data_IF_151753482037
#
_entry.id   IF_151753482037
#
_cell.length_a   1.000
_cell.length_b   1.000
_cell.length_c   1.000
_cell.angle_alpha   90.00
_cell.angle_beta   90.00
_cell.angle_gamma   90.00
#
_symmetry.space_group_name_H-M   'P 1'
#
loop_
_entity.id
_entity.type
_entity.pdbx_description
1 polymer ?
#
# COMPACT_ATOMS: atom_id res chain seq x y z
N UNK A 1 8.73 -20.81 -18.89
CA UNK A 1 9.98 -20.14 -18.20
C UNK A 1 9.48 -18.72 -16.99
N UNK A 2 8.60 -18.08 -17.66
CA UNK A 2 8.54 -16.53 -17.25
C UNK A 2 7.09 -16.81 -15.94
N UNK A 3 6.91 -18.37 -15.85
CA UNK A 3 6.29 -18.28 -14.48
C UNK A 3 6.72 -17.87 -13.18
N UNK A 4 8.46 -18.44 -12.95
CA UNK A 4 9.06 -18.85 -11.88
C UNK A 4 9.29 -16.57 -11.52
N UNK A 5 9.44 -16.06 -12.26
CA UNK A 5 10.25 -14.84 -12.22
C UNK A 5 8.43 -14.04 -11.56
N UNK A 6 7.53 -14.36 -12.19
CA UNK A 6 6.66 -13.68 -11.35
C UNK A 6 6.39 -13.70 -9.70
N UNK A 7 7.10 -14.85 -9.40
CA UNK A 7 6.20 -15.53 -7.81
C UNK A 7 7.46 -15.11 -7.18
N UNK A 8 9.06 -14.49 -7.43
CA UNK A 8 10.02 -13.86 -7.28
C UNK A 8 10.03 -12.35 -6.54
N UNK A 9 9.02 -11.98 -7.19
CA UNK A 9 8.33 -10.00 -6.89
C UNK A 9 7.46 -10.23 -5.54
N UNK A 10 6.62 -11.06 -6.09
CA UNK A 10 5.60 -11.11 -4.73
C UNK A 10 6.54 -11.63 -3.34
N UNK A 11 7.38 -11.97 -3.17
CA UNK A 11 8.67 -12.20 -2.79
C UNK A 11 9.20 -10.55 -1.19
N UNK A 12 9.49 -9.42 -2.76
CA UNK A 12 9.44 -8.80 -1.62
C UNK A 12 8.70 -7.40 -0.91
N UNK A 13 7.11 -7.97 -1.28
CA UNK A 13 6.31 -7.30 -0.69
C UNK A 13 5.68 -7.87 0.41
N UNK A 14 6.07 -9.26 0.24
CA UNK A 14 5.68 -10.30 1.78
C UNK A 14 6.41 -9.47 3.14
N UNK A 15 7.09 -8.77 3.08
CA UNK A 15 7.52 -8.09 4.35
C UNK A 15 6.32 -7.34 4.76
N UNK A 16 5.44 -6.83 3.93
CA UNK A 16 3.84 -6.07 4.60
C UNK A 16 3.52 -7.17 5.99
N UNK A 17 3.63 -7.95 5.60
CA UNK A 17 3.05 -8.95 6.71
C UNK A 17 3.53 -9.16 7.60
N UNK A 18 4.35 -9.31 7.71
CA UNK A 18 5.37 -9.74 9.05
C UNK A 18 5.47 -8.54 9.34
N UNK A 19 5.51 -7.43 8.94
CA UNK A 19 5.35 -5.81 9.18
C UNK A 19 4.35 -5.51 10.82
N UNK A 20 3.04 -5.91 9.99
CA UNK A 20 1.84 -5.73 9.66
C UNK A 20 1.54 -6.28 11.62
N UNK A 21 1.75 -8.02 11.53
CA UNK A 21 1.88 -8.55 12.75
C UNK A 21 2.78 -8.41 14.10
N UNK A 22 4.12 -7.78 13.47
CA UNK A 22 5.22 -7.06 14.40
C UNK A 22 3.86 -5.38 15.40
N UNK A 23 3.76 -4.46 14.03
CA UNK A 23 2.98 -3.63 14.89
C UNK A 23 1.87 -4.13 15.32
N UNK A 24 1.10 -5.00 14.97
CA UNK A 24 -0.48 -5.78 15.56
C UNK A 24 -0.15 -6.18 17.01
N UNK A 25 1.22 -6.65 17.12
CA UNK A 25 1.80 -7.46 18.68
C UNK A 25 2.04 -6.46 19.86
N UNK A 26 2.77 -5.46 18.66
CA UNK A 26 2.60 -3.75 19.31
C UNK A 26 2.00 -3.07 20.27
N UNK A 27 0.40 -3.37 19.26
CA UNK A 27 -0.24 -2.69 19.93
C UNK A 27 -1.42 -3.35 20.91
N UNK A 28 -1.25 -4.43 20.67
CA UNK A 28 -1.86 -5.24 21.56
C UNK A 28 -1.26 -5.19 23.08
N UNK A 29 -0.06 -5.35 23.24
CA UNK A 29 0.97 -4.92 24.17
C UNK A 29 0.01 -3.98 24.95
N UNK A 30 0.76 -2.50 23.74
CA UNK A 30 0.00 -1.44 24.18
C UNK A 30 -1.09 -0.88 24.99
N UNK A 31 -1.91 -1.80 24.36
CA UNK A 31 -3.33 -1.61 25.22
C UNK A 31 -3.74 -2.27 26.08
N UNK A 32 -3.17 -3.63 25.96
CA UNK A 32 -3.43 -4.27 27.58
C UNK A 32 -2.92 -3.85 28.45
N UNK A 33 -1.23 -3.29 28.23
CA UNK A 33 -0.76 -2.11 29.18
C UNK A 33 -1.20 -1.02 29.83
N UNK A 34 -2.29 -0.38 28.94
CA UNK A 34 -2.88 0.20 29.29
C UNK A 34 -4.29 0.34 29.95
N UNK A 35 -4.56 -0.70 29.71
CA UNK A 35 -6.15 -1.51 30.33
C UNK A 35 -6.53 -1.96 31.44
N UNK A 36 -5.19 -2.63 32.05
CA UNK A 36 -4.86 -3.74 32.99
C UNK A 36 -3.88 -2.94 33.56
N UNK A 37 -4.03 -2.27 34.84
CA UNK A 37 -2.82 -1.93 35.72
C UNK A 37 -2.34 -3.25 35.95
N UNK A 38 -1.09 -2.81 35.78
CA UNK A 38 -0.22 -4.03 35.72
C UNK A 38 0.10 -5.12 36.93
N UNK A 39 -0.18 -6.05 37.23
CA UNK A 39 -0.70 -6.83 38.54
C UNK A 39 -0.17 -8.65 38.29
N UNK A 40 -0.43 -8.92 37.16
CA UNK A 40 0.39 -10.18 36.80
C UNK A 40 0.51 -10.60 35.21
N UNK A 41 1.43 -11.62 34.75
CA UNK A 41 1.72 -12.37 33.93
C UNK A 41 0.51 -12.69 33.35
N UNK A 42 -0.01 -13.65 34.00
CA UNK A 42 -1.27 -14.66 33.71
C UNK A 42 -2.46 -13.54 33.58
N UNK A 43 -2.71 -12.67 34.12
CA UNK A 43 -4.03 -11.59 33.99
C UNK A 43 -3.66 -10.85 32.44
N UNK A 44 -2.52 -10.81 32.04
CA UNK A 44 -2.22 -10.27 30.40
C UNK A 44 -2.66 -11.61 29.11
N UNK A 45 -2.77 -12.81 29.86
CA UNK A 45 -2.98 -13.80 29.26
C UNK A 45 -4.83 -14.24 29.10
N UNK A 46 -4.84 -14.24 30.02
CA UNK A 46 -6.48 -14.15 30.70
C UNK A 46 -7.10 -12.82 31.32
N UNK A 47 -7.41 -12.14 30.57
CA UNK A 47 -7.86 -10.87 30.48
C UNK A 47 -9.07 -11.24 31.80
N UNK A 48 -8.80 -9.81 32.58
CA UNK A 48 -9.86 -9.97 33.44
C UNK A 48 -11.10 -9.50 32.60
N UNK A 49 -12.68 -10.11 33.26
CA UNK A 49 -13.94 -9.56 32.41
C UNK A 49 -13.86 -8.41 32.48
N UNK A 50 -13.89 -7.45 33.13
CA UNK A 50 -13.88 -6.47 33.70
C UNK A 50 -13.11 -5.37 32.66
N UNK A 51 -12.04 -5.87 32.30
CA UNK A 51 -10.57 -5.33 31.58
C UNK A 51 -11.16 -5.47 30.06
N UNK A 52 -11.99 -6.89 29.54
CA UNK A 52 -12.24 -7.01 28.25
C UNK A 52 -13.96 -5.84 28.06
N UNK A 53 -14.09 -5.70 28.96
CA UNK A 53 -15.83 -4.76 29.13
C UNK A 53 -14.84 -3.41 28.09
N UNK A 54 -13.74 -3.22 29.19
CA UNK A 54 -13.56 -1.34 28.65
C UNK A 54 -12.88 -1.34 27.57
N UNK A 55 -12.24 -2.49 27.05
CA UNK A 55 -11.45 -2.54 25.77
C UNK A 55 -12.66 -2.63 24.70
N UNK A 56 -13.96 -2.91 24.80
CA UNK A 56 -14.76 -3.06 23.74
C UNK A 56 -15.26 -1.94 23.47
N UNK A 57 -15.79 -1.42 24.60
CA UNK A 57 -16.55 -0.28 25.05
C UNK A 57 -15.67 0.87 24.39
N UNK A 58 -14.28 0.98 24.32
CA UNK A 58 -14.48 2.13 23.95
C UNK A 58 -13.66 1.84 22.32
N UNK A 59 -13.48 0.53 21.81
CA UNK A 59 -13.26 0.26 20.88
C UNK A 59 -14.64 0.73 20.04
N UNK A 60 -15.36 0.35 20.67
CA UNK A 60 -17.41 0.27 20.25
C UNK A 60 -17.68 1.70 19.52
N UNK A 61 -17.25 2.30 21.00
CA UNK A 61 -17.82 4.06 21.01
C UNK A 61 -17.05 4.93 20.35
N UNK A 62 -15.36 4.72 20.24
CA UNK A 62 -14.81 5.93 19.38
C UNK A 62 -13.97 5.58 18.19
N UNK A 63 -13.75 4.03 17.99
CA UNK A 63 -12.75 3.61 16.74
C UNK A 63 -13.56 3.25 15.56
N UNK A 64 -14.38 2.13 15.88
CA UNK A 64 -15.28 0.85 14.81
C UNK A 64 -15.94 2.09 13.94
N UNK A 65 -16.61 3.04 14.49
CA UNK A 65 -17.61 4.16 13.73
C UNK A 65 -16.55 4.61 12.32
N UNK A 66 -15.30 5.54 13.07
CA UNK A 66 -14.46 6.13 12.22
C UNK A 66 -13.54 5.23 11.21
N UNK A 67 -13.12 4.19 11.75
CA UNK A 67 -12.55 3.60 10.75
C UNK A 67 -13.25 2.72 9.77
N UNK A 68 -14.50 2.33 10.00
CA UNK A 68 -15.65 1.68 9.07
C UNK A 68 -15.49 2.58 7.80
N UNK A 69 -16.02 4.02 8.28
CA UNK A 69 -16.38 4.76 7.04
C UNK A 69 -14.64 5.64 6.78
N UNK A 70 -13.81 5.99 7.42
CA UNK A 70 -12.38 5.91 6.41
C UNK A 70 -11.28 4.99 5.54
N UNK A 71 -11.75 3.93 6.06
CA UNK A 71 -11.25 2.79 5.20
C UNK A 71 -12.22 2.46 3.71
N UNK A 72 -13.70 3.08 4.08
CA UNK A 72 -14.64 2.76 3.18
C UNK A 72 -14.24 3.64 2.03
N UNK A 73 -14.29 5.27 2.66
CA UNK A 73 -13.99 6.10 1.89
C UNK A 73 -12.52 6.10 0.92
N UNK A 74 -11.53 5.48 1.94
CA UNK A 74 -9.92 5.57 1.23
C UNK A 74 -9.75 4.26 0.33
N UNK A 75 -10.95 3.62 0.35
CA UNK A 75 -11.31 2.34 -0.76
C UNK A 75 -11.52 2.95 -1.98
N UNK A 76 -12.85 3.63 -1.39
CA UNK A 76 -13.14 4.15 -2.95
C UNK A 76 -12.33 5.34 -3.55
N UNK A 77 -12.00 6.04 -3.23
CA UNK A 77 -10.98 7.26 -3.59
C UNK A 77 -9.82 6.65 -3.95
N UNK A 78 -9.03 5.58 -3.76
CA UNK A 78 -8.06 5.06 -4.30
C UNK A 78 -8.73 4.38 -5.59
N UNK A 79 -9.75 3.46 -5.46
CA UNK A 79 -10.22 3.17 -5.86
C UNK A 79 -10.54 3.87 -7.73
N UNK A 80 -10.85 5.04 -8.03
CA UNK A 80 -11.61 6.18 -8.63
C UNK A 80 -9.91 6.78 -9.59
N UNK A 81 -8.79 6.97 -8.12
CA UNK A 81 -7.60 7.48 -8.50
C UNK A 81 -6.38 7.05 -9.13
N UNK A 82 -6.91 5.00 -9.15
CA UNK A 82 -5.77 4.02 -9.41
C UNK A 82 -5.77 4.18 -11.19
N UNK A 83 -6.96 4.24 -11.70
CA UNK A 83 -7.21 4.28 -13.18
C UNK A 83 -6.77 6.11 -13.67
N UNK A 84 -6.83 6.92 -12.97
CA UNK A 84 -5.98 8.40 -13.38
C UNK A 84 -4.41 8.44 -13.30
N UNK A 85 -3.93 7.73 -12.44
CA UNK A 85 -2.53 7.53 -12.31
C UNK A 85 -1.62 6.74 -13.24
N UNK A 86 -2.57 5.34 -13.51
CA UNK A 86 -1.86 4.69 -14.46
C UNK A 86 -2.02 5.03 -15.09
N UNK A 87 -3.38 5.38 -15.51
CA UNK A 87 -3.23 5.99 -17.41
C UNK A 87 -1.95 7.57 -17.90
N UNK A 88 -2.32 8.12 -16.89
CA UNK A 88 -1.30 9.66 -17.02
C UNK A 88 0.24 9.25 -17.04
N UNK A 89 0.46 7.98 -15.96
CA UNK A 89 1.58 7.51 -16.17
C UNK A 89 2.04 7.06 -17.24
N UNK A 90 1.52 5.97 -17.92
CA UNK A 90 1.45 5.48 -19.25
C UNK A 90 1.79 6.31 -20.13
N UNK A 91 0.89 7.31 -20.49
CA UNK A 91 0.93 8.49 -21.76
C UNK A 91 2.12 9.27 -21.87
N UNK A 92 2.21 9.58 -20.39
CA UNK A 92 3.88 10.70 -20.50
C UNK A 92 5.06 10.03 -20.27
N UNK A 93 5.00 8.99 -19.94
CA UNK A 93 6.50 8.15 -19.06
C UNK A 93 6.77 7.07 -19.94
N UNK A 94 6.17 6.14 -20.25
CA UNK A 94 5.98 4.70 -20.63
C UNK A 94 5.52 4.43 -22.16
N UNK A 95 4.69 5.24 -23.04
CA UNK A 95 4.39 5.14 -23.71
C UNK A 95 5.87 6.61 -24.89
N UNK A 96 6.63 6.87 -23.83
CA UNK A 96 7.47 7.50 -24.71
C UNK A 96 8.82 6.85 -25.55
N UNK A 97 8.62 7.46 -26.84
CA UNK A 97 9.97 6.81 -27.14
C UNK A 97 11.71 6.95 -27.24
N UNK A 98 11.80 8.15 -25.90
CA UNK A 98 12.75 8.23 -25.52
C UNK A 98 12.78 7.09 -23.77
N UNK A 99 11.37 6.96 -23.57
CA UNK A 99 11.80 5.81 -22.60
C UNK A 99 11.95 4.26 -23.46
N UNK A 100 11.44 3.92 -24.16
CA UNK A 100 11.27 2.98 -25.01
C UNK A 100 12.90 2.82 -25.45
N UNK A 101 13.46 3.64 -26.03
CA UNK A 101 14.75 3.39 -26.19
C UNK A 101 15.74 3.26 -25.21
N UNK A 102 15.45 3.80 -24.15
CA UNK A 102 16.63 3.75 -23.05
C UNK A 102 16.11 2.70 -22.64
N UNK A 103 15.14 1.87 -22.47
CA UNK A 103 14.60 0.40 -22.00
C UNK A 103 15.39 -0.50 -23.18
N UNK A 104 15.51 -0.32 -24.28
CA UNK A 104 15.77 -1.36 -25.26
C UNK A 104 17.36 -1.61 -25.27
N UNK A 105 17.92 -0.27 -25.14
CA UNK A 105 19.52 -0.15 -24.75
C UNK A 105 20.24 -0.79 -23.29
N UNK A 106 19.44 -0.28 -22.38
CA UNK A 106 19.56 -1.07 -21.11
C UNK A 106 19.12 -2.92 -21.67
N UNK A 107 18.64 -3.14 -22.03
CA UNK A 107 18.29 -4.53 -22.71
C UNK A 107 19.49 -5.23 -23.60
N UNK A 108 19.95 -4.51 -25.04
CA UNK A 108 20.63 -4.75 -25.43
C UNK A 108 22.22 -5.22 -24.18
N UNK A 109 22.46 -3.83 -23.61
CA UNK A 109 23.83 -4.12 -22.52
C UNK A 109 23.42 -5.33 -21.83
N UNK A 110 22.47 -5.64 -20.84
CA UNK A 110 22.10 -6.67 -19.94
C UNK A 110 21.73 -7.90 -20.09
N UNK A 111 21.14 -7.79 -21.30
CA UNK A 111 20.36 -9.05 -22.10
C UNK A 111 19.24 -9.21 -21.29
N UNK A 112 18.30 -9.77 -22.32
CA UNK A 112 16.80 -10.12 -21.75
C UNK A 112 16.40 -10.85 -20.01
N UNK A 113 17.66 -11.77 -20.06
CA UNK A 113 17.10 -12.44 -19.08
C UNK A 113 17.17 -11.48 -17.90
N UNK A 114 18.14 -10.40 -17.83
CA UNK A 114 18.15 -10.06 -16.76
C UNK A 114 17.30 -8.13 -16.17
N UNK A 115 16.69 -7.85 -17.91
CA UNK A 115 15.98 -6.80 -18.02
C UNK A 115 14.39 -7.63 -17.58
N UNK A 116 13.44 -6.97 -17.17
CA UNK A 116 11.70 -6.86 -16.96
C UNK A 116 11.37 -6.17 -18.14
N UNK A 117 10.16 -6.21 -18.28
CA UNK A 117 8.95 -5.66 -18.94
C UNK A 117 8.81 -4.07 -19.16
N UNK A 118 8.82 -3.61 -20.02
CA UNK A 118 8.95 -1.93 -20.74
C UNK A 118 7.50 -1.45 -19.32
N UNK A 119 6.37 -1.91 -19.21
CA UNK A 119 5.64 -1.55 -18.26
C UNK A 119 5.35 -2.47 -17.05
N UNK A 120 6.58 -3.14 -16.41
CA UNK A 120 6.82 -3.83 -15.56
C UNK A 120 6.72 -2.24 -14.32
N UNK A 121 6.87 -1.50 -13.81
CA UNK A 121 7.36 -0.61 -12.82
C UNK A 121 5.86 -0.22 -12.17
N UNK A 122 5.02 0.02 -13.57
CA UNK A 122 3.55 0.94 -13.74
C UNK A 122 2.48 -0.52 -13.14
N UNK A 123 3.19 -2.13 -14.16
CA UNK A 123 1.83 -2.90 -13.40
C UNK A 123 2.39 -2.97 -11.95
N UNK A 124 3.46 -2.72 -11.42
CA UNK A 124 3.63 -3.29 -10.02
C UNK A 124 2.84 -2.27 -9.17
N UNK A 125 3.16 -0.75 -9.98
CA UNK A 125 2.23 0.30 -8.95
C UNK A 125 0.56 -0.20 -8.95
N UNK A 126 0.08 -0.92 -10.13
CA UNK A 126 -1.29 -0.92 -10.34
C UNK A 126 -1.73 -2.06 -9.10
N UNK A 127 -0.97 -2.99 -9.08
CA UNK A 127 -0.96 -4.28 -7.78
C UNK A 127 -1.17 -3.76 -6.73
N UNK A 128 -0.07 -3.37 -6.22
CA UNK A 128 0.04 -2.49 -5.08
C UNK A 128 -1.05 -1.80 -4.81
N UNK A 129 -1.78 -0.81 -5.25
CA UNK A 129 -2.82 -0.29 -5.29
C UNK A 129 -4.04 -0.80 -5.15
N UNK A 130 -4.05 -1.92 -6.16
CA UNK A 130 -5.32 -3.17 -6.13
C UNK A 130 -5.35 -3.76 -4.65
N UNK A 131 -3.97 -4.11 -4.04
CA UNK A 131 -4.10 -4.56 -2.60
C UNK A 131 -4.59 -3.69 -1.61
N UNK A 132 -3.67 -2.54 -1.59
CA UNK A 132 -4.75 -1.56 -0.89
C UNK A 132 -5.92 -1.17 -0.60
N UNK A 133 -6.37 -1.48 -1.70
CA UNK A 133 -8.06 -1.30 -2.24
C UNK A 133 -8.96 -2.29 -1.64
N UNK A 134 -8.47 -3.25 -1.89
CA UNK A 134 -8.97 -4.81 -1.04
C UNK A 134 -8.74 -5.23 0.41
N UNK A 135 -7.26 -4.38 0.88
CA UNK A 135 -6.87 -4.52 2.35
C UNK A 135 -8.15 -3.51 2.72
N UNK A 136 -8.24 -2.24 2.51
CA UNK A 136 -9.15 -1.29 3.00
C UNK A 136 -10.72 -1.63 3.08
N UNK A 137 -11.23 -2.21 2.07
CA UNK A 137 -12.72 -2.68 1.95
C UNK A 137 -12.70 -3.44 2.54
N UNK A 138 -11.64 -4.59 2.79
CA UNK A 138 -11.61 -6.20 3.96
C UNK A 138 -11.76 -5.24 5.47
N UNK A 139 -10.41 -3.95 6.02
CA UNK A 139 -10.87 -3.19 7.14
C UNK A 139 -11.90 -3.03 7.28
N UNK A 140 -12.87 -2.53 6.78
CA UNK A 140 -14.03 -1.56 6.79
C UNK A 140 -14.89 -2.41 6.62
N UNK A 141 -15.33 -3.33 6.24
CA UNK A 141 -16.20 -4.67 6.25
C UNK A 141 -15.90 -5.34 7.71
N UNK A 142 -14.70 -5.65 8.14
CA UNK A 142 -14.68 -6.25 9.31
C UNK A 142 -14.62 -5.94 10.37
N UNK A 143 -14.58 -4.41 9.94
CA UNK A 143 -15.65 -3.47 11.39
C UNK A 143 -16.77 -3.94 11.45
N UNK A 144 -17.95 -4.38 10.47
CA UNK A 144 -18.92 -3.77 10.90
C UNK A 144 -19.65 -5.30 11.05
N UNK A 145 -18.88 -6.85 10.37
CA UNK A 145 -18.87 -8.01 10.55
C UNK A 145 -18.34 -8.09 11.74
N UNK A 146 -17.39 -8.48 12.27
CA UNK A 146 -16.12 -9.42 13.33
C UNK A 146 -16.32 -7.86 14.26
N UNK A 147 -16.40 -6.93 14.16
CA UNK A 147 -16.05 -5.82 15.27
C UNK A 147 -17.56 -5.67 15.95
N UNK A 148 -18.69 -6.40 15.63
CA UNK A 148 -19.72 -6.53 16.80
C UNK A 148 -19.59 -7.07 17.43
N UNK A 149 -19.23 -8.50 18.01
CA UNK A 149 -19.01 -9.47 18.75
C UNK A 149 -18.18 -8.69 19.59
N UNK A 150 -18.84 -8.96 20.75
CA UNK A 150 -18.16 -8.42 21.95
C UNK A 150 -16.85 -9.61 22.77
N UNK A 151 -16.20 -9.95 22.08
CA UNK A 151 -15.19 -10.57 22.05
C UNK A 151 -13.82 -9.73 21.80
N UNK A 152 -12.60 -9.50 22.96
CA UNK A 152 -11.40 -9.05 22.55
C UNK A 152 -10.78 -9.61 21.46
N UNK A 153 -10.81 -10.70 20.99
CA UNK A 153 -10.12 -11.44 20.02
C UNK A 153 -10.81 -10.86 18.44
N UNK A 154 -12.42 -10.52 18.78
CA UNK A 154 -12.84 -9.96 17.23
C UNK A 154 -12.21 -8.70 17.43
N UNK A 155 -12.14 -7.43 18.59
CA UNK A 155 -11.55 -6.87 18.47
C UNK A 155 -10.15 -6.37 17.97
N UNK A 156 -9.53 -7.37 18.05
CA UNK A 156 -7.77 -7.70 17.87
C UNK A 156 -7.96 -7.79 16.47
N UNK A 157 -8.44 -8.90 15.95
CA UNK A 157 -8.81 -9.02 14.69
C UNK A 157 -8.99 -7.85 13.72
N UNK A 158 -10.06 -7.19 13.89
CA UNK A 158 -10.58 -5.88 12.96
C UNK A 158 -9.15 -4.90 13.05
N UNK A 159 -8.34 -4.76 14.48
CA UNK A 159 -7.70 -3.89 14.25
C UNK A 159 -6.15 -4.39 13.81
N UNK A 160 -6.34 -5.81 13.60
CA UNK A 160 -5.50 -5.86 12.64
C UNK A 160 -5.23 -6.15 11.14
N UNK A 161 -6.52 -6.31 10.63
CA UNK A 161 -7.05 -5.83 9.30
C UNK A 161 -6.82 -4.15 9.14
N UNK A 162 -6.81 -3.32 10.16
CA UNK A 162 -6.60 -2.29 9.71
C UNK A 162 -5.30 -1.66 9.60
N UNK A 163 -4.41 -2.46 10.42
CA UNK A 163 -2.51 -2.04 10.37
C UNK A 163 -2.39 -2.52 8.99
N UNK A 164 -2.66 -3.87 8.40
CA UNK A 164 -2.57 -4.24 6.85
C UNK A 164 -2.88 -3.40 6.10
N UNK A 165 -4.03 -2.63 6.36
CA UNK A 165 -4.13 -1.43 5.01
C UNK A 165 -3.58 -0.39 5.30
N UNK A 166 -3.04 -0.07 6.22
CA UNK A 166 -2.37 0.93 6.45
C UNK A 166 -0.89 0.68 5.99
N UNK A 167 -0.37 -0.47 6.24
CA UNK A 167 0.61 -0.97 5.43
C UNK A 167 1.00 -0.79 4.10
N UNK A 168 0.01 -1.44 3.21
CA UNK A 168 -0.48 -1.46 1.77
C UNK A 168 -0.54 -0.25 1.35
N UNK A 169 -0.99 0.83 2.59
CA UNK A 169 -1.40 2.51 2.20
C UNK A 169 0.08 3.49 1.91
N UNK A 170 0.79 2.71 2.99
CA UNK A 170 2.22 3.49 3.00
C UNK A 170 2.85 3.10 1.77
N UNK A 171 3.28 1.43 1.46
CA UNK A 171 3.53 1.18 0.44
C UNK A 171 2.98 1.59 -1.32
N UNK A 172 1.97 1.64 -1.12
CA UNK A 172 1.40 2.35 -2.31
C UNK A 172 1.60 4.03 -2.42
N UNK A 173 1.23 4.85 -1.29
CA UNK A 173 1.80 6.50 -1.50
C UNK A 173 3.30 6.27 -2.04
N UNK A 174 4.12 5.25 -1.18
CA UNK A 174 5.62 5.61 -1.80
C UNK A 174 5.82 5.12 -3.13
N UNK A 175 5.35 3.82 -3.46
CA UNK A 175 5.46 3.44 -4.95
C UNK A 175 4.64 4.53 -6.52
N UNK A 176 3.70 5.12 -5.70
CA UNK A 176 2.89 6.52 -6.29
C UNK A 176 4.48 7.70 -6.58
N UNK A 177 4.92 8.19 -5.29
CA UNK A 177 5.77 9.24 -5.18
C UNK A 177 6.73 8.69 -6.41
N UNK A 178 7.39 7.81 -6.16
CA UNK A 178 8.44 7.23 -6.77
C UNK A 178 7.96 7.12 -8.54
N UNK A 179 7.16 6.90 -8.82
CA UNK A 179 6.78 6.48 -10.16
C UNK A 179 6.58 7.93 -10.56
N UNK A 180 5.92 9.19 -9.78
CA UNK A 180 5.81 10.37 -10.38
C UNK A 180 7.18 11.11 -10.49
N UNK A 181 7.88 11.02 -9.43
CA UNK A 181 9.37 11.60 -9.75
C UNK A 181 10.30 11.01 -11.21
N UNK A 182 9.90 9.88 -11.35
CA UNK A 182 10.23 9.53 -12.66
C UNK A 182 9.41 9.87 -13.94
N UNK A 183 8.34 10.68 -13.37
CA UNK A 183 7.48 11.30 -14.72
C UNK A 183 8.07 12.85 -14.64
N UNK A 184 8.41 13.32 -13.33
CA UNK A 184 8.58 14.60 -13.74
C UNK A 184 9.53 14.29 -13.81
N UNK A 185 11.05 14.34 -13.88
CA UNK A 185 12.44 14.06 -14.72
C UNK A 185 12.83 13.93 -15.89
N UNK A 186 11.01 12.79 -16.54
CA UNK A 186 10.96 13.09 -17.73
C UNK A 186 10.49 13.96 -18.43
N UNK A 187 9.30 14.29 -18.15
CA UNK A 187 8.77 15.29 -18.62
C UNK A 187 9.83 16.99 -18.45
N UNK A 188 10.75 16.85 -17.40
CA UNK A 188 11.95 17.92 -17.55
C UNK A 188 12.79 17.68 -18.17
N UNK A 189 13.31 16.90 -18.41
CA UNK A 189 14.23 16.40 -19.56
C UNK A 189 13.29 16.84 -21.43
N UNK A 190 12.33 16.24 -21.34
CA UNK A 190 11.60 16.45 -22.84
C UNK A 190 11.52 18.37 -22.82
N UNK A 191 11.00 18.92 -21.95
CA UNK A 191 11.16 20.44 -21.88
C UNK A 191 12.38 20.96 -22.24
N UNK A 192 13.93 20.15 -21.50
CA UNK A 192 14.93 21.06 -21.86
C UNK A 192 15.22 20.64 -23.43
N UNK A 193 14.71 19.33 -23.65
CA UNK A 193 15.31 19.06 -25.41
C UNK A 193 14.75 19.43 -26.57
N UNK A 194 13.06 20.37 -26.01
CA UNK A 194 12.37 20.69 -27.15
C UNK A 194 12.70 22.31 -26.98
N UNK A 195 13.69 23.07 -25.38
CA UNK A 195 13.64 24.05 -25.74
C UNK A 195 15.26 24.30 -26.54
N UNK A 196 15.98 23.54 -26.65
CA UNK A 196 17.06 23.34 -27.22
C UNK A 196 17.16 23.39 -28.89
N UNK A 197 16.21 22.59 -28.96
CA UNK A 197 15.89 22.23 -30.38
C UNK A 197 15.36 23.39 -31.15
N UNK A 198 14.77 24.36 -30.11
CA UNK A 198 14.20 25.34 -30.52
C UNK A 198 15.14 26.91 -30.53
N UNK A 199 16.27 26.92 -29.38
CA UNK A 199 17.33 27.49 -29.84
C UNK A 199 18.25 27.24 -30.93
N UNK A 200 18.28 26.27 -30.91
CA UNK A 200 19.24 25.68 -32.24
C UNK A 200 18.83 25.72 -33.51
N UNK A 201 17.27 26.59 -33.54
CA UNK A 201 16.77 26.37 -35.13
C UNK A 201 16.02 25.14 -35.77
N UNK A 202 16.15 23.97 -34.87
CA UNK A 202 16.12 22.75 -36.03
C UNK A 202 14.68 22.65 -36.10
N UNK A 203 13.82 23.39 -35.57
CA UNK A 203 12.51 23.62 -35.84
C UNK A 203 12.36 23.51 -36.79
N UNK A 204 11.87 22.83 -38.05
CA UNK A 204 11.08 23.37 -39.24
C UNK A 204 10.38 22.30 -39.23
#
# INVERSE_FOLDING_TARGET
MFSQKKSSNNLKERWVVPVAIVISAALYVAIVSVASGPTSVLGFIWLEPGTTAKIFEFYSKNLRGSLFTGFLALGGFLMSAKTFIIVNMKKEVYDSDSYEENWLDGLKLNGAEYYSSLYYPLRRLSNIIFYTISSSFIASISQLTVGLFEAVPAVMLCLFTVVVAVCFLMLSLYLIKKNLATMFDHLDKSSIEKMEADRNGTNK
#
